data_IF_847172059596
#
_entry.id   IF_847172059596
#
_cell.length_a   1.000
_cell.length_b   1.000
_cell.length_c   1.000
_cell.angle_alpha   90.00
_cell.angle_beta   90.00
_cell.angle_gamma   90.00
#
_symmetry.space_group_name_H-M   'P 1'
#
loop_
_entity.id
_entity.type
_entity.pdbx_description
1 polymer ?
#
# COMPACT_ATOMS: atom_id res chain seq x y z
N UNK A 1 -29.06 -0.86 19.12
CA UNK A 1 -29.38 1.03 17.58
C UNK A 1 -28.53 1.87 18.13
N UNK A 2 -28.34 2.03 19.27
CA UNK A 2 -27.15 3.24 19.24
C UNK A 2 -25.93 2.35 20.06
N UNK A 3 -26.09 1.13 20.45
CA UNK A 3 -24.63 0.68 21.27
C UNK A 3 -23.78 0.11 19.82
N UNK A 4 -24.19 0.04 18.27
CA UNK A 4 -23.61 -0.44 17.41
C UNK A 4 -22.75 0.30 16.61
N UNK A 5 -23.73 1.55 16.71
CA UNK A 5 -23.16 3.28 15.72
C UNK A 5 -22.33 3.93 16.63
N UNK A 6 -22.30 3.46 18.26
CA UNK A 6 -21.00 3.82 18.98
C UNK A 6 -19.84 3.13 19.18
N UNK A 7 -20.20 1.55 18.65
CA UNK A 7 -18.63 0.71 18.16
C UNK A 7 -18.09 0.90 17.13
N UNK A 8 -19.10 1.47 16.16
CA UNK A 8 -18.54 1.68 14.37
C UNK A 8 -17.86 2.83 14.70
N UNK A 9 -17.98 3.60 15.36
CA UNK A 9 -17.50 5.25 15.47
C UNK A 9 -16.00 5.07 16.04
N UNK A 10 -16.05 4.40 17.22
CA UNK A 10 -14.80 4.01 17.85
C UNK A 10 -13.66 3.02 17.17
N UNK A 11 -14.22 2.43 16.32
CA UNK A 11 -13.41 1.75 15.73
C UNK A 11 -12.76 1.96 14.30
N UNK A 12 -13.52 3.07 13.82
CA UNK A 12 -13.57 3.82 12.67
C UNK A 12 -12.04 5.21 13.31
N UNK A 13 -11.84 5.36 14.65
CA UNK A 13 -11.19 6.26 15.19
C UNK A 13 -10.28 5.35 15.33
N UNK A 14 -10.24 4.53 15.85
CA UNK A 14 -8.88 3.29 16.24
C UNK A 14 -7.48 2.94 14.80
N UNK A 15 -8.82 2.42 13.63
CA UNK A 15 -7.87 2.07 12.56
C UNK A 15 -7.28 3.55 11.99
N UNK A 16 -8.02 3.98 12.00
CA UNK A 16 -7.16 6.01 11.11
C UNK A 16 -6.38 6.04 12.13
N UNK A 17 -5.88 5.78 13.66
CA UNK A 17 -5.42 6.50 14.36
C UNK A 17 -3.93 4.75 13.81
N UNK A 18 -4.20 3.86 13.99
CA UNK A 18 -3.40 2.97 13.90
C UNK A 18 -2.49 3.13 12.11
N UNK A 19 -2.93 3.57 10.97
CA UNK A 19 -2.60 4.38 9.89
C UNK A 19 -1.94 5.27 9.82
N UNK A 20 -2.21 6.37 11.06
CA UNK A 20 -1.56 6.97 10.83
C UNK A 20 0.06 6.75 11.69
N UNK A 21 -0.34 5.91 13.00
CA UNK A 21 0.92 5.11 13.49
C UNK A 21 1.92 4.76 12.24
N UNK A 22 1.79 3.56 11.22
CA UNK A 22 2.22 3.36 10.50
C UNK A 22 2.66 4.03 9.67
N UNK A 23 2.48 5.66 9.24
CA UNK A 23 2.51 6.60 8.18
C UNK A 23 3.81 7.39 8.70
N UNK A 24 4.26 7.38 10.03
CA UNK A 24 4.61 8.00 11.06
C UNK A 24 5.75 7.20 10.93
N UNK A 25 5.85 5.69 11.65
CA UNK A 25 6.88 4.74 11.65
C UNK A 25 7.39 4.57 10.40
N UNK A 26 7.07 5.03 9.11
CA UNK A 26 7.92 4.80 7.55
C UNK A 26 8.12 6.35 6.92
N UNK A 27 7.86 7.14 8.32
CA UNK A 27 8.28 8.38 8.03
C UNK A 27 7.54 9.31 6.09
N UNK A 28 6.17 8.92 6.24
CA UNK A 28 5.37 9.42 5.56
C UNK A 28 4.24 10.81 6.04
N UNK A 29 4.77 10.93 6.88
CA UNK A 29 3.49 11.80 7.83
C UNK A 29 4.86 12.43 9.14
N UNK A 30 4.40 13.10 9.85
CA UNK A 30 5.23 13.98 10.82
C UNK A 30 4.04 13.98 11.96
N UNK A 31 4.17 13.34 13.14
CA UNK A 31 3.57 13.59 14.64
C UNK A 31 2.15 13.51 14.96
N UNK A 32 2.20 12.23 14.66
CA UNK A 32 0.63 11.80 15.15
C UNK A 32 0.25 11.69 16.21
N UNK A 33 0.96 10.96 16.87
CA UNK A 33 1.27 10.76 18.64
C UNK A 33 2.10 12.19 19.74
N UNK A 34 1.30 13.08 19.87
CA UNK A 34 1.80 14.00 20.66
C UNK A 34 2.29 13.79 21.92
N UNK A 35 1.72 12.17 22.72
CA UNK A 35 2.00 12.04 24.13
C UNK A 35 3.16 11.29 23.71
N UNK A 36 3.62 10.37 22.66
CA UNK A 36 4.72 9.60 22.80
C UNK A 36 5.68 10.30 21.44
N UNK A 37 6.05 10.99 21.21
CA UNK A 37 7.17 11.27 19.79
C UNK A 37 7.97 9.99 19.90
N UNK A 38 8.32 9.27 20.60
CA UNK A 38 9.32 8.47 20.37
C UNK A 38 7.90 6.51 20.23
N UNK A 39 7.19 6.39 19.68
CA UNK A 39 6.51 5.35 19.25
C UNK A 39 6.82 5.12 18.06
N UNK A 40 6.58 6.15 16.86
CA UNK A 40 7.33 6.13 15.75
C UNK A 40 8.96 5.04 15.24
N UNK A 41 9.68 5.72 16.22
CA UNK A 41 11.00 5.10 15.77
C UNK A 41 11.49 3.85 16.90
N UNK A 42 10.37 3.41 17.97
CA UNK A 42 9.99 1.92 18.81
C UNK A 42 9.49 0.91 17.49
N UNK A 43 8.09 1.25 16.99
CA UNK A 43 7.66 0.69 16.09
C UNK A 43 8.27 0.24 14.85
N UNK A 44 9.46 1.32 14.53
CA UNK A 44 10.49 0.99 13.04
C UNK A 44 11.41 -0.04 13.69
N UNK A 45 11.59 0.16 14.58
CA UNK A 45 13.04 -0.77 15.08
C UNK A 45 12.23 -2.24 14.92
N UNK A 46 11.31 -2.64 15.20
CA UNK A 46 10.41 -3.18 15.56
C UNK A 46 9.95 -3.77 14.51
N UNK A 47 9.44 -3.11 13.69
CA UNK A 47 8.35 -3.49 12.77
C UNK A 47 8.93 -3.33 11.30
N UNK A 48 9.74 -2.55 11.31
CA UNK A 48 10.17 -1.45 10.50
C UNK A 48 11.11 -2.91 8.76
N UNK A 49 11.92 -4.05 9.20
CA UNK A 49 12.45 -4.90 8.66
C UNK A 49 11.39 -5.61 7.53
N UNK A 50 10.35 -6.07 7.87
CA UNK A 50 9.20 -6.66 7.43
C UNK A 50 7.67 -6.01 7.20
N UNK A 51 8.08 -4.31 7.39
CA UNK A 51 6.47 -3.70 7.00
C UNK A 51 6.95 -2.60 6.79
N UNK A 52 8.64 -1.65 6.35
CA UNK A 52 9.33 -0.83 5.94
C UNK A 52 8.51 -0.58 5.07
N UNK A 53 8.04 0.77 4.47
CA UNK A 53 7.55 1.37 2.93
C UNK A 53 8.93 0.85 1.86
N UNK A 54 8.53 0.31 1.04
CA UNK A 54 9.48 0.47 -0.13
C UNK A 54 9.98 1.82 -0.88
N UNK A 55 10.68 1.93 -1.35
CA UNK A 55 11.78 2.94 -1.95
C UNK A 55 11.05 3.46 -3.31
N UNK A 56 10.72 4.63 -3.30
CA UNK A 56 10.14 5.06 -4.83
C UNK A 56 11.77 5.29 -5.75
N UNK A 57 11.36 5.86 -7.12
CA UNK A 57 12.78 6.01 -7.84
C UNK A 57 13.73 6.82 -7.03
N UNK A 58 13.36 7.86 -6.25
CA UNK A 58 14.66 8.96 -5.86
C UNK A 58 14.78 8.18 -4.43
N UNK A 59 14.54 7.49 -4.06
CA UNK A 59 14.52 6.53 -2.93
C UNK A 59 14.25 6.80 -1.82
N UNK A 60 13.30 7.88 -1.83
CA UNK A 60 12.01 7.87 -0.70
C UNK A 60 11.20 7.21 -0.34
N UNK A 61 10.80 7.07 1.52
CA UNK A 61 9.47 6.59 1.57
C UNK A 61 8.46 5.94 0.61
N UNK A 62 7.73 5.08 -0.14
CA UNK A 62 6.56 5.56 -0.94
C UNK A 62 5.37 4.12 -0.13
N UNK A 63 4.34 5.23 -0.87
CA UNK A 63 2.63 4.71 -0.01
C UNK A 63 2.86 3.56 -0.51
N UNK A 64 2.50 2.51 0.04
CA UNK A 64 2.11 0.85 -0.49
C UNK A 64 1.29 0.09 0.50
N UNK A 65 -0.17 0.48 -0.46
CA UNK A 65 -1.44 -0.25 0.19
C UNK A 65 -1.31 -1.72 0.78
N UNK A 66 -0.27 -2.32 -0.05
CA UNK A 66 -0.18 -3.84 0.24
C UNK A 66 0.43 -3.88 2.15
N UNK A 67 1.59 -3.10 2.17
CA UNK A 67 2.35 -2.80 4.05
C UNK A 67 1.40 -2.63 4.68
N UNK A 68 0.87 -1.46 4.19
CA UNK A 68 -0.39 -0.47 5.23
C UNK A 68 -1.17 -1.95 5.53
N UNK A 69 -2.32 -2.16 4.98
CA UNK A 69 -3.19 -3.09 4.98
C UNK A 69 -2.68 -4.65 5.71
N UNK A 70 -0.93 -5.10 5.68
CA UNK A 70 -0.37 -5.95 6.13
C UNK A 70 -0.22 -5.60 7.78
N UNK A 71 0.34 -4.41 8.08
CA UNK A 71 0.63 -3.82 9.20
C UNK A 71 -0.48 -3.89 9.64
N UNK A 72 -2.10 -3.07 9.29
CA UNK A 72 -3.10 -3.40 9.81
C UNK A 72 -3.57 -4.35 10.47
N UNK A 73 -3.54 -5.47 9.74
CA UNK A 73 -3.72 -6.66 10.38
C UNK A 73 -3.06 -7.70 10.94
N UNK A 74 -1.79 -7.58 11.00
CA UNK A 74 -0.92 -8.51 11.31
C UNK A 74 -0.65 -7.61 12.81
N UNK A 75 -0.44 -6.26 12.62
CA UNK A 75 -0.03 -5.60 13.97
C UNK A 75 -0.81 -5.17 14.93
N UNK A 76 -1.89 -4.61 14.06
CA UNK A 76 -3.26 -3.36 14.93
C UNK A 76 -4.27 -4.61 15.17
N UNK A 77 -4.68 -5.90 14.37
CA UNK A 77 -5.62 -7.10 14.85
C UNK A 77 -6.65 -6.37 14.12
N UNK A 78 -6.96 -5.60 13.22
CA UNK A 78 -7.74 -4.90 12.88
C UNK A 78 -8.41 -6.35 11.20
N UNK A 79 -9.41 -6.55 10.97
CA UNK A 79 -9.79 -7.08 9.92
C UNK A 79 -9.44 -6.80 8.39
N UNK A 80 -8.82 -7.87 7.59
CA UNK A 80 -9.02 -7.48 6.30
C UNK A 80 -9.87 -6.61 5.82
N UNK A 81 -10.72 -6.64 5.58
CA UNK A 81 -11.69 -5.92 5.21
C UNK A 81 -12.20 -4.20 5.73
N UNK A 82 -11.54 -4.08 6.84
CA UNK A 82 -11.97 -3.00 7.52
C UNK A 82 -10.39 -1.75 7.28
N UNK A 83 -9.40 -2.74 7.28
CA UNK A 83 -7.87 -2.44 6.64
C UNK A 83 -7.84 -1.75 5.24
N UNK A 84 -8.60 -2.90 4.44
CA UNK A 84 -8.81 -1.99 3.31
C UNK A 84 -9.37 -0.92 2.83
N UNK A 85 -10.80 -1.14 3.43
CA UNK A 85 -11.78 0.16 3.64
C UNK A 85 -10.64 1.35 4.13
N UNK A 86 -10.23 1.53 5.31
CA UNK A 86 -9.95 2.78 5.47
C UNK A 86 -8.22 3.16 5.10
N UNK A 87 -7.60 2.08 4.31
CA UNK A 87 -6.51 2.44 2.90
C UNK A 87 -6.95 2.93 1.88
N UNK A 88 -8.60 2.71 1.39
CA UNK A 88 -9.04 3.31 0.71
C UNK A 88 -9.63 5.18 0.38
N UNK A 89 -9.91 4.78 1.57
CA UNK A 89 -11.15 6.14 2.33
C UNK A 89 -9.35 6.95 2.24
N UNK A 90 -8.25 7.22 2.78
CA UNK A 90 -7.13 7.47 3.01
C UNK A 90 -6.65 7.97 1.73
N UNK A 91 -6.68 6.93 1.07
CA UNK A 91 -5.70 7.48 -0.85
C UNK A 91 -6.63 8.44 -0.92
N UNK A 92 -8.57 7.92 -1.09
CA UNK A 92 -9.14 8.62 -1.56
C UNK A 92 -9.40 10.64 -1.04
N UNK A 93 -8.67 10.38 -0.04
CA UNK A 93 -8.31 11.82 0.62
C UNK A 93 -7.38 12.87 -0.12
N UNK A 94 -6.55 12.04 -0.31
CA UNK A 94 -5.50 12.36 -1.29
C UNK A 94 -5.17 12.48 -2.65
N UNK A 95 -6.25 11.60 -3.42
CA UNK A 95 -6.27 11.60 -4.86
C UNK A 95 -7.49 12.78 -5.12
N UNK A 96 -6.85 13.92 -5.51
CA UNK A 96 -7.88 15.01 -5.94
C UNK A 96 -8.25 15.22 -7.50
N UNK A 97 -7.76 14.33 -8.34
CA UNK A 97 -8.17 14.37 -9.71
C UNK A 97 -7.89 13.08 -10.70
N UNK A 98 -8.80 12.21 -11.29
CA UNK A 98 -8.57 11.66 -12.40
C UNK A 98 -7.42 11.96 -13.41
N UNK A 99 -6.73 11.02 -13.52
CA UNK A 99 -5.55 10.48 -14.20
C UNK A 99 -6.52 10.11 -15.61
N UNK A 100 -6.43 11.19 -16.53
CA UNK A 100 -6.86 10.65 -17.86
C UNK A 100 -5.86 10.01 -19.14
N UNK A 101 -4.46 10.25 -18.18
CA UNK A 101 -3.25 9.46 -18.71
C UNK A 101 -2.25 8.84 -18.27
N UNK A 102 -3.35 7.74 -17.95
CA UNK A 102 -2.63 6.54 -17.67
C UNK A 102 -1.77 5.18 -18.41
N UNK A 103 -0.68 5.17 -17.47
CA UNK A 103 0.33 4.12 -18.80
C UNK A 103 -0.29 3.09 -18.99
N UNK A 104 0.09 2.89 -20.77
CA UNK A 104 -0.51 1.71 -21.19
C UNK A 104 -0.21 0.26 -20.41
N UNK A 105 -1.26 -0.88 -20.15
CA UNK A 105 -1.12 -2.18 -19.19
C UNK A 105 0.67 -2.42 -19.06
N UNK A 106 1.07 -2.76 -20.78
CA UNK A 106 2.22 -3.17 -21.32
C UNK A 106 3.56 -2.51 -20.48
N UNK A 107 3.20 -1.04 -20.12
CA UNK A 107 4.37 -0.01 -19.77
C UNK A 107 4.42 -0.19 -18.08
N UNK A 108 3.16 -0.35 -17.65
CA UNK A 108 3.34 -0.54 -15.88
C UNK A 108 4.15 -1.91 -16.10
N UNK A 109 3.72 -2.84 -16.84
CA UNK A 109 4.62 -4.16 -16.47
C UNK A 109 5.50 -4.56 -16.64
N UNK A 110 6.05 -3.55 -17.12
CA UNK A 110 7.57 -3.67 -17.97
C UNK A 110 8.50 -2.61 -16.22
N UNK A 111 7.84 -1.78 -15.86
CA UNK A 111 8.02 -0.62 -14.69
C UNK A 111 8.00 -2.02 -13.42
N UNK A 112 7.08 -2.50 -13.44
CA UNK A 112 7.30 -3.41 -12.00
C UNK A 112 8.01 -4.62 -12.43
N UNK A 113 8.58 -4.92 -13.29
CA UNK A 113 9.22 -5.84 -13.73
C UNK A 113 10.53 -5.45 -13.64
N UNK A 114 10.87 -3.95 -13.77
CA UNK A 114 12.20 -3.37 -13.79
C UNK A 114 12.43 -3.22 -12.72
N UNK A 115 11.45 -2.27 -11.79
CA UNK A 115 11.38 -2.28 -10.30
C UNK A 115 12.31 -3.70 -9.51
N UNK A 116 12.36 -4.81 -10.19
CA UNK A 116 12.95 -5.95 -9.18
C UNK A 116 11.94 -6.23 -7.82
N UNK A 117 10.67 -5.34 -7.57
CA UNK A 117 9.93 -5.79 -6.38
C UNK A 117 9.44 -6.56 -6.04
N UNK A 118 8.15 -7.38 -5.05
CA UNK A 118 7.71 -8.22 -4.55
C UNK A 118 6.83 -7.66 -5.48
N UNK A 119 6.48 -8.37 -7.03
CA UNK A 119 5.42 -7.89 -7.91
C UNK A 119 4.00 -8.45 -7.28
N UNK A 120 3.36 -9.49 -6.23
CA UNK A 120 2.60 -9.56 -5.95
C UNK A 120 1.90 -8.06 -4.94
N UNK A 121 3.18 -7.44 -4.49
CA UNK A 121 2.70 -6.64 -3.70
C UNK A 121 2.59 -5.22 -4.26
N UNK A 122 3.35 -4.95 -5.75
CA UNK A 122 2.82 -4.10 -7.05
C UNK A 122 1.55 -4.44 -7.52
N UNK A 123 1.35 -5.70 -7.72
CA UNK A 123 0.00 -5.91 -8.40
C UNK A 123 -0.89 -5.27 -7.28
N UNK A 124 -0.90 -5.74 -5.96
CA UNK A 124 -2.01 -5.21 -5.10
C UNK A 124 -1.71 -3.48 -5.15
N UNK A 125 -1.31 -2.75 -4.63
CA UNK A 125 -0.69 -1.35 -4.68
C UNK A 125 -1.16 -1.17 -6.16
N UNK A 126 -1.06 -1.83 -6.87
CA UNK A 126 -1.91 -0.95 -8.69
C UNK A 126 -3.51 -1.55 -8.50
N UNK A 127 -3.97 -2.33 -7.41
CA UNK A 127 -5.30 -2.05 -7.21
C UNK A 127 -5.82 -1.63 -6.80
N UNK A 128 -5.45 -1.57 -5.41
CA UNK A 128 -5.78 -0.33 -4.50
C UNK A 128 -5.98 0.90 -5.01
N UNK A 129 -4.57 1.42 -5.45
CA UNK A 129 -4.67 2.78 -5.86
C UNK A 129 -5.60 2.72 -7.18
N UNK A 130 -6.37 2.13 -8.34
CA UNK A 130 -7.49 1.99 -9.04
C UNK A 130 -8.76 2.10 -8.05
N UNK A 131 -9.17 1.70 -7.22
CA UNK A 131 -10.17 1.39 -5.97
C UNK A 131 -10.37 3.07 -5.64
N UNK A 132 -9.08 3.32 -4.98
CA UNK A 132 -9.27 4.85 -4.65
C UNK A 132 -9.75 5.96 -4.83
N UNK A 133 -9.83 5.55 -6.73
CA UNK A 133 -10.22 6.58 -7.55
C UNK A 133 -11.12 6.91 -8.24
N UNK A 134 -11.90 8.04 -7.93
CA UNK A 134 -13.28 8.16 -7.79
C UNK A 134 -13.75 7.74 -9.63
N UNK A 135 -14.47 7.31 -9.89
CA UNK A 135 -14.73 7.45 -11.35
C UNK A 135 -14.09 6.57 -12.10
N UNK A 136 -13.60 5.08 -11.39
CA UNK A 136 -12.61 4.42 -12.14
C UNK A 136 -13.59 3.15 -12.47
N UNK A 137 -14.74 2.92 -13.18
CA UNK A 137 -14.85 1.76 -13.69
C UNK A 137 -14.28 0.55 -14.06
N UNK A 138 -13.00 0.52 -14.83
CA UNK A 138 -12.41 0.09 -15.36
C UNK A 138 -11.22 -0.45 -15.00
N UNK A 139 -11.41 -0.09 -13.21
CA UNK A 139 -9.85 -0.04 -12.74
C UNK A 139 -9.24 -1.78 -12.23
N UNK A 140 -10.25 -2.31 -11.88
CA UNK A 140 -10.16 -4.01 -11.86
C UNK A 140 -9.54 -4.33 -12.87
N UNK A 141 -10.13 -4.30 -14.41
CA UNK A 141 -10.34 -4.90 -15.55
C UNK A 141 -7.96 -4.37 -16.00
N UNK A 142 -8.24 -3.05 -15.58
CA UNK A 142 -6.79 -2.52 -15.71
C UNK A 142 -5.81 -3.32 -15.24
N UNK A 143 -6.11 -3.64 -13.67
CA UNK A 143 -4.78 -4.77 -13.31
C UNK A 143 -4.85 -5.95 -13.59
N UNK A 144 -5.60 -6.89 -14.07
CA UNK A 144 -5.95 -7.98 -14.75
C UNK A 144 -5.09 -8.05 -16.51
N UNK A 145 -5.20 -6.46 -16.93
CA UNK A 145 -4.62 -6.82 -18.57
C UNK A 145 -3.08 -6.73 -17.72
N UNK A 146 -2.49 -5.50 -16.82
CA UNK A 146 -1.15 -5.40 -16.41
C UNK A 146 -0.89 -7.02 -15.92
N UNK A 147 -1.68 -7.46 -15.04
CA UNK A 147 -1.27 -9.23 -14.80
C UNK A 147 -1.09 -9.98 -16.30
N UNK A 148 -1.76 -9.81 -17.33
CA UNK A 148 -1.31 -10.60 -18.52
C UNK A 148 -0.09 -10.06 -19.09
N UNK A 149 0.19 -8.86 -19.53
CA UNK A 149 1.41 -8.39 -20.37
C UNK A 149 2.36 -8.88 -18.91
N UNK A 150 2.48 -9.11 -17.44
CA UNK A 150 3.54 -9.33 -16.41
C UNK A 150 3.74 -10.97 -17.13
N UNK A 151 2.67 -11.59 -17.22
CA UNK A 151 2.71 -13.09 -17.06
C UNK A 151 3.39 -13.50 -18.93
N UNK A 152 3.51 -12.48 -19.77
CA UNK A 152 3.82 -12.83 -20.79
C UNK A 152 5.17 -11.89 -21.25
N UNK A 153 6.23 -11.17 -20.05
CA UNK A 153 7.59 -11.00 -20.34
C UNK A 153 8.07 -12.34 -20.02
N UNK A 154 8.79 -12.62 -20.48
CA UNK A 154 10.00 -13.44 -20.58
C UNK A 154 10.41 -13.40 -19.08
N UNK A 155 11.11 -14.58 -18.28
CA UNK A 155 11.96 -14.54 -17.39
C UNK A 155 13.04 -14.06 -17.59
N UNK A 156 13.64 -13.24 -16.94
CA UNK A 156 15.05 -12.63 -16.89
C UNK A 156 15.52 -14.43 -16.70
N UNK A 157 16.53 -14.76 -17.24
CA UNK A 157 17.54 -15.81 -17.81
C UNK A 157 18.17 -16.03 -16.06
N UNK A 158 17.89 -16.98 -15.42
CA UNK A 158 18.25 -16.97 -14.23
C UNK A 158 19.95 -17.09 -14.52
N UNK A 159 20.34 -15.50 -13.45
CA UNK A 159 21.79 -15.89 -13.76
C UNK A 159 23.07 -16.79 -13.40
N UNK A 160 23.26 -17.71 -14.08
CA UNK A 160 23.91 -19.14 -13.62
C UNK A 160 24.88 -18.69 -12.42
N UNK A 161 24.19 -19.52 -11.32
CA UNK A 161 25.74 -19.01 -10.03
C UNK A 161 26.81 -19.03 -10.96
N UNK A 162 27.89 -18.32 -10.47
CA UNK A 162 29.07 -18.91 -10.35
C UNK A 162 29.54 -20.10 -10.09
N UNK A 163 30.09 -20.83 -10.70
CA UNK A 163 31.19 -21.85 -10.27
C UNK A 163 31.94 -21.57 -9.23
N UNK A 164 32.07 -22.34 -8.35
CA UNK A 164 32.93 -22.02 -6.80
C UNK A 164 34.16 -22.55 -7.75
#
# INVERSE_FOLDING_TARGET
>A
MNDDIHRDLMRYDDIHRDLMRYEEMVGLCSGSNLDDPDEAARDFARYGQEYGAPADAEGHPAYSPARIVRFLVEVCGHSYNDALAAVVEDMQGWLCAPRDDLPKPKDEARAMRAANRNIIEDLFDLKVTRLAREGDREGVGYAWDVTRELMALEAPERRAKPAR
#
